data_IF_452157630813
#
_entry.id   IF_452157630813
#
_cell.length_a   1.000
_cell.length_b   1.000
_cell.length_c   1.000
_cell.angle_alpha   90.00
_cell.angle_beta   90.00
_cell.angle_gamma   90.00
#
_symmetry.space_group_name_H-M   'P 1'
#
loop_
_entity.id
_entity.type
_entity.pdbx_description
1 polymer ?
#
# COMPACT_ATOMS: atom_id res chain seq x y z
N UNK A 1 -32.29 -46.93 45.66
CA UNK A 1 -32.36 -46.29 43.91
C UNK A 1 -32.51 -44.71 44.40
N UNK A 2 -32.05 -44.20 43.86
CA UNK A 2 -32.13 -42.71 43.84
C UNK A 2 -30.87 -42.07 43.40
N UNK A 3 -29.90 -42.08 42.77
CA UNK A 3 -28.54 -41.29 42.32
C UNK A 3 -29.59 -39.76 41.53
N UNK A 4 -30.22 -38.97 41.71
CA UNK A 4 -30.66 -37.70 40.97
C UNK A 4 -29.78 -37.07 40.55
N UNK A 5 -28.65 -37.17 39.67
CA UNK A 5 -27.74 -36.36 39.22
C UNK A 5 -28.42 -35.11 38.81
N UNK A 6 -27.62 -33.26 39.51
CA UNK A 6 -28.29 -32.59 39.35
C UNK A 6 -27.38 -31.96 37.93
N UNK A 7 -28.21 -32.04 36.57
CA UNK A 7 -27.61 -32.08 35.70
C UNK A 7 -27.01 -30.11 35.64
N UNK A 8 -25.86 -29.74 35.87
CA UNK A 8 -25.57 -28.69 35.74
C UNK A 8 -25.56 -27.50 34.06
N UNK A 9 -26.69 -27.17 34.02
CA UNK A 9 -27.17 -26.68 32.35
C UNK A 9 -26.04 -25.45 32.62
N UNK A 10 -24.75 -25.90 31.96
CA UNK A 10 -23.90 -24.54 31.51
C UNK A 10 -24.61 -23.91 30.47
N UNK A 11 -25.36 -23.57 30.33
CA UNK A 11 -26.17 -22.29 29.42
C UNK A 11 -25.06 -21.09 29.33
N UNK A 12 -24.41 -21.43 27.66
CA UNK A 12 -22.94 -20.77 27.53
C UNK A 12 -24.13 -19.41 27.54
N UNK A 13 -23.48 -18.44 28.54
CA UNK A 13 -24.05 -16.72 29.25
C UNK A 13 -23.74 -16.03 27.51
N UNK A 14 -24.53 -16.40 26.54
CA UNK A 14 -24.07 -15.55 25.19
C UNK A 14 -23.76 -14.22 24.93
N UNK A 15 -24.73 -13.59 26.11
CA UNK A 15 -24.57 -12.07 26.55
C UNK A 15 -23.32 -11.78 27.20
N UNK A 16 -22.93 -12.84 27.82
CA UNK A 16 -21.20 -12.07 28.81
C UNK A 16 -20.34 -12.39 27.27
N UNK A 17 -20.63 -13.18 26.56
CA UNK A 17 -19.17 -13.76 25.54
C UNK A 17 -19.32 -12.08 24.67
N UNK A 18 -21.02 -12.08 23.97
CA UNK A 18 -21.09 -11.08 23.10
C UNK A 18 -20.79 -9.55 23.38
N UNK A 19 -20.23 -9.47 25.05
CA UNK A 19 -19.65 -8.33 25.39
C UNK A 19 -18.72 -8.22 25.57
N UNK A 20 -18.16 -9.40 26.00
CA UNK A 20 -16.77 -9.40 25.54
C UNK A 20 -15.93 -9.60 24.58
N UNK A 21 -16.44 -9.86 23.58
CA UNK A 21 -15.94 -9.55 22.16
C UNK A 21 -16.44 -8.83 21.09
N UNK A 22 -17.03 -8.04 21.90
CA UNK A 22 -18.16 -6.65 21.09
C UNK A 22 -17.15 -6.18 19.62
N UNK A 23 -16.53 -6.01 19.34
CA UNK A 23 -15.96 -5.39 18.57
C UNK A 23 -15.24 -6.40 17.47
N UNK A 24 -14.84 -7.59 17.99
CA UNK A 24 -14.22 -8.95 16.83
C UNK A 24 -15.57 -8.66 16.15
N UNK A 25 -16.83 -9.00 16.43
CA UNK A 25 -18.46 -9.29 16.33
C UNK A 25 -18.84 -8.25 15.44
N UNK A 26 -18.49 -7.01 15.40
CA UNK A 26 -18.86 -5.85 15.05
C UNK A 26 -18.05 -5.78 13.60
N UNK A 27 -16.84 -6.17 14.14
CA UNK A 27 -16.02 -5.77 12.66
C UNK A 27 -16.40 -6.94 11.03
N UNK A 28 -16.72 -8.21 12.05
CA UNK A 28 -17.16 -9.56 11.07
C UNK A 28 -17.94 -9.04 10.00
N UNK A 29 -19.28 -9.05 11.24
CA UNK A 29 -20.79 -8.47 10.97
C UNK A 29 -20.07 -7.52 9.96
N UNK A 30 -20.21 -6.38 9.90
CA UNK A 30 -19.63 -5.00 9.28
C UNK A 30 -18.47 -5.50 7.89
N UNK A 31 -18.46 -6.56 8.09
CA UNK A 31 -18.01 -6.77 6.88
C UNK A 31 -18.76 -7.82 5.73
N UNK A 32 -19.40 -8.49 6.50
CA UNK A 32 -20.56 -8.88 5.76
C UNK A 32 -21.69 -8.12 4.94
N UNK A 33 -21.92 -6.86 6.08
CA UNK A 33 -22.93 -6.54 5.79
C UNK A 33 -22.46 -5.61 4.39
N UNK A 34 -21.12 -5.19 4.86
CA UNK A 34 -20.73 -4.41 3.32
C UNK A 34 -20.53 -5.13 2.22
N UNK A 35 -19.90 -6.33 2.12
CA UNK A 35 -20.13 -6.96 0.57
C UNK A 35 -21.54 -7.03 0.32
N UNK A 36 -22.70 -7.85 1.14
CA UNK A 36 -24.02 -7.80 0.66
C UNK A 36 -24.47 -6.93 0.32
N UNK A 37 -24.37 -5.62 1.09
CA UNK A 37 -24.88 -4.06 0.04
C UNK A 37 -24.23 -4.20 -1.02
N UNK A 38 -22.62 -3.96 -1.08
CA UNK A 38 -22.01 -3.76 -2.14
C UNK A 38 -22.78 -4.76 -3.43
N UNK A 39 -22.88 -6.03 -3.14
CA UNK A 39 -23.64 -6.88 -4.16
C UNK A 39 -24.75 -6.47 -4.71
N UNK A 40 -25.81 -6.16 -3.72
CA UNK A 40 -27.30 -5.41 -3.67
C UNK A 40 -27.13 -4.17 -4.92
N UNK A 41 -26.22 -3.03 -3.78
CA UNK A 41 -26.19 -1.90 -4.99
C UNK A 41 -25.84 -2.32 -6.56
N UNK A 42 -24.67 -2.84 -6.61
CA UNK A 42 -24.21 -3.53 -8.03
C UNK A 42 -25.25 -3.81 -8.83
N UNK A 43 -26.46 -4.59 -8.62
CA UNK A 43 -27.14 -5.24 -9.22
C UNK A 43 -28.86 -4.52 -9.22
N UNK A 44 -29.07 -3.77 -8.74
CA UNK A 44 -30.04 -3.16 -8.63
C UNK A 44 -29.95 -1.50 -8.72
N UNK A 45 -28.57 -1.18 -8.60
CA UNK A 45 -28.75 0.53 -9.38
C UNK A 45 -27.16 0.95 -9.89
N UNK A 46 -27.70 1.39 -11.36
CA UNK A 46 -26.93 2.21 -12.40
C UNK A 46 -26.17 3.43 -11.67
N UNK A 47 -25.44 3.48 -10.76
CA UNK A 47 -25.44 4.72 -10.10
C UNK A 47 -23.52 5.78 -11.06
N UNK A 48 -24.20 6.70 -11.26
CA UNK A 48 -23.44 7.88 -11.60
C UNK A 48 -21.76 7.82 -11.03
N UNK A 49 -20.80 8.17 -11.32
CA UNK A 49 -19.84 8.25 -10.25
C UNK A 49 -19.68 8.97 -9.09
N UNK A 50 -20.52 10.38 -9.14
CA UNK A 50 -20.97 11.13 -8.16
C UNK A 50 -21.30 10.28 -7.77
N UNK A 51 -22.31 9.88 -7.18
CA UNK A 51 -23.02 8.78 -6.26
C UNK A 51 -22.04 7.80 -5.02
N UNK A 52 -21.73 7.20 -6.38
CA UNK A 52 -20.60 6.24 -6.03
C UNK A 52 -20.07 6.95 -5.11
N UNK A 53 -18.99 8.35 -5.19
CA UNK A 53 -18.27 8.65 -4.50
C UNK A 53 -18.80 9.02 -3.26
N UNK A 54 -20.27 9.88 -2.94
CA UNK A 54 -20.81 9.84 -2.04
C UNK A 54 -21.02 8.77 -1.12
N UNK A 55 -21.85 7.66 -1.25
CA UNK A 55 -21.60 6.44 -0.91
C UNK A 55 -20.25 5.71 -0.24
N UNK A 56 -19.37 6.03 -0.29
CA UNK A 56 -18.03 6.02 0.15
C UNK A 56 -17.52 6.90 0.67
N UNK A 57 -17.96 7.83 1.47
CA UNK A 57 -17.93 8.74 2.12
C UNK A 57 -17.32 8.71 3.62
N UNK A 58 -18.18 7.70 4.16
CA UNK A 58 -18.04 7.56 5.32
C UNK A 58 -16.87 6.70 5.67
N UNK A 59 -16.11 5.60 4.47
CA UNK A 59 -14.96 4.63 4.75
C UNK A 59 -13.84 5.61 4.09
N UNK A 60 -14.22 6.98 3.71
CA UNK A 60 -12.80 7.69 3.14
C UNK A 60 -12.78 8.61 4.54
N UNK A 61 -13.67 8.89 5.79
CA UNK A 61 -13.18 9.98 6.80
C UNK A 61 -12.82 8.95 7.40
N UNK A 62 -13.41 7.80 7.72
CA UNK A 62 -12.17 6.57 8.61
C UNK A 62 -10.70 6.42 7.76
N UNK A 63 -10.52 6.40 6.82
CA UNK A 63 -9.43 6.43 6.45
C UNK A 63 -8.61 7.57 6.70
N UNK A 64 -9.32 8.25 6.58
CA UNK A 64 -8.47 9.73 7.02
C UNK A 64 -8.48 9.92 8.22
N UNK A 65 -8.93 9.33 9.38
CA UNK A 65 -8.59 9.75 10.55
C UNK A 65 -7.68 8.59 11.04
N UNK A 66 -7.57 7.07 10.56
CA UNK A 66 -6.54 6.58 10.73
C UNK A 66 -4.92 6.93 10.43
N UNK A 67 -5.04 8.01 9.01
CA UNK A 67 -3.90 8.07 8.60
C UNK A 67 -3.45 9.45 9.48
N UNK A 68 -4.31 10.07 10.27
CA UNK A 68 -3.93 11.27 10.69
C UNK A 68 -3.20 10.50 12.04
N UNK A 69 -3.36 9.26 12.54
CA UNK A 69 -2.98 8.65 13.92
C UNK A 69 -1.31 8.38 14.04
N UNK A 70 -1.25 7.63 12.71
CA UNK A 70 -0.13 6.87 11.94
C UNK A 70 0.92 7.60 12.62
N UNK A 71 1.31 9.02 11.58
CA UNK A 71 2.58 9.47 11.37
C UNK A 71 2.73 10.13 13.43
N UNK A 72 2.35 10.03 13.90
CA UNK A 72 2.63 10.52 15.88
C UNK A 72 2.91 9.28 16.67
N UNK A 73 2.01 8.23 16.20
CA UNK A 73 2.09 6.85 16.96
C UNK A 73 3.48 6.35 16.30
N UNK A 74 3.83 6.32 15.14
CA UNK A 74 5.01 5.51 14.62
C UNK A 74 6.10 6.33 15.34
N UNK A 75 6.29 7.59 15.46
CA UNK A 75 7.37 8.34 15.57
C UNK A 75 7.53 8.16 17.27
N UNK A 76 6.50 8.40 18.05
CA UNK A 76 6.59 8.59 19.65
C UNK A 76 6.90 6.73 19.99
N UNK A 77 6.38 5.43 19.15
CA UNK A 77 6.50 4.69 19.78
C UNK A 77 7.81 4.20 19.22
N UNK A 78 8.30 4.20 17.86
CA UNK A 78 9.52 4.05 17.52
C UNK A 78 10.82 5.11 18.59
N UNK A 79 10.70 6.00 18.66
CA UNK A 79 11.45 6.52 19.95
C UNK A 79 11.68 5.95 21.52
N UNK A 80 10.57 6.23 21.83
CA UNK A 80 10.24 5.79 23.49
C UNK A 80 10.73 4.07 23.25
N UNK A 81 10.60 3.25 22.35
CA UNK A 81 10.76 1.59 21.76
C UNK A 81 12.80 1.58 21.85
N UNK A 82 13.21 2.50 21.14
CA UNK A 82 14.55 1.86 21.52
C UNK A 82 15.38 2.76 22.91
N UNK A 83 14.92 4.14 23.33
CA UNK A 83 15.32 4.44 24.19
C UNK A 83 15.17 3.56 25.65
N UNK A 84 14.13 2.75 25.66
CA UNK A 84 13.92 1.84 26.62
C UNK A 84 14.67 1.00 26.75
N UNK A 85 15.37 0.60 25.77
CA UNK A 85 17.01 -0.77 25.73
C UNK A 85 17.65 -0.31 25.65
N UNK A 86 18.76 -1.02 26.52
CA UNK A 86 20.10 -0.65 26.41
C UNK A 86 20.74 -1.30 24.60
N UNK A 87 21.50 -0.31 24.58
CA UNK A 87 22.30 -0.48 22.90
C UNK A 87 22.96 -1.60 22.80
N UNK A 88 23.47 -2.88 23.65
CA UNK A 88 23.92 -4.16 23.58
C UNK A 88 22.17 -4.85 22.98
N UNK A 89 21.65 -4.47 23.87
CA UNK A 89 20.43 -5.43 24.07
C UNK A 89 19.54 -5.11 22.72
N UNK A 90 19.63 -4.35 22.08
CA UNK A 90 18.95 -3.47 20.89
C UNK A 90 19.68 -3.79 20.06
N UNK A 91 20.85 -3.86 19.58
CA UNK A 91 21.35 -4.25 18.62
C UNK A 91 21.36 -5.63 18.61
N UNK A 92 21.20 -6.63 19.50
CA UNK A 92 20.81 -8.45 19.27
C UNK A 92 19.40 -8.68 18.85
N UNK A 93 18.12 -7.66 19.19
CA UNK A 93 17.17 -8.12 19.27
C UNK A 93 16.70 -7.34 17.93
N UNK A 94 17.33 -6.50 17.35
CA UNK A 94 17.57 -5.98 16.05
C UNK A 94 17.76 -6.85 14.90
N UNK A 95 19.13 -7.09 14.95
CA UNK A 95 19.43 -8.37 13.83
C UNK A 95 18.89 -9.60 14.20
N UNK A 96 18.07 -9.98 15.07
CA UNK A 96 17.31 -11.11 15.36
C UNK A 96 15.98 -11.21 14.38
N UNK A 97 15.35 -9.67 14.73
CA UNK A 97 14.13 -9.63 13.70
C UNK A 97 14.41 -9.17 12.24
N UNK A 98 15.57 -8.57 12.10
CA UNK A 98 16.00 -8.53 10.39
C UNK A 98 16.59 -10.00 10.23
N UNK A 99 16.89 -10.63 10.72
CA UNK A 99 17.00 -12.09 9.98
C UNK A 99 15.74 -13.08 9.95
N UNK A 100 14.89 -12.78 11.04
CA UNK A 100 13.42 -13.32 11.04
C UNK A 100 13.08 -12.54 9.80
N UNK A 101 13.13 -11.25 9.33
CA UNK A 101 11.98 -10.39 8.67
C UNK A 101 12.25 -11.16 6.91
N UNK A 102 13.93 -11.23 7.39
CA UNK A 102 14.44 -11.85 5.80
C UNK A 102 14.19 -13.13 5.24
N UNK A 103 13.96 -14.11 6.28
CA UNK A 103 14.12 -15.25 6.21
C UNK A 103 12.66 -15.74 5.80
N UNK A 104 11.27 -15.06 6.56
CA UNK A 104 10.03 -14.98 6.61
C UNK A 104 9.89 -15.05 4.89
N UNK A 105 10.62 -13.30 4.78
CA UNK A 105 10.12 -12.81 2.85
C UNK A 105 10.63 -13.57 2.24
N UNK A 106 11.45 -14.17 2.42
CA UNK A 106 12.15 -14.85 1.09
C UNK A 106 11.34 -16.25 1.21
N UNK A 107 10.85 -16.21 2.05
CA UNK A 107 9.67 -18.14 1.18
C UNK A 107 8.80 -17.67 1.34
N UNK A 108 7.76 -16.25 1.95
CA UNK A 108 6.71 -16.10 1.47
C UNK A 108 6.71 -15.80 -0.49
N UNK A 109 7.58 -15.11 -0.73
CA UNK A 109 8.12 -15.13 -2.25
C UNK A 109 8.02 -15.97 -2.81
N UNK A 110 8.99 -17.13 -2.42
CA UNK A 110 9.28 -18.58 -2.98
C UNK A 110 8.21 -19.05 -3.60
N UNK A 111 6.90 -19.14 -1.94
CA UNK A 111 5.57 -19.72 -2.02
C UNK A 111 4.61 -19.16 -2.91
N UNK A 112 4.99 -17.76 -3.24
CA UNK A 112 4.31 -16.83 -3.70
C UNK A 112 4.08 -17.01 -5.42
N UNK A 113 5.74 -16.96 -5.84
CA UNK A 113 6.20 -17.41 -7.29
C UNK A 113 5.69 -18.62 -7.55
N UNK A 114 5.70 -20.11 -6.75
CA UNK A 114 5.25 -21.30 -7.02
C UNK A 114 3.50 -21.31 -7.27
N UNK A 115 2.93 -21.01 -6.16
CA UNK A 115 1.74 -21.00 -6.43
C UNK A 115 0.48 -19.94 -7.36
N UNK A 116 1.57 -18.87 -8.11
CA UNK A 116 1.05 -17.84 -9.18
C UNK A 116 1.43 -19.01 -10.90
N UNK A 117 2.65 -19.19 -10.13
CA UNK A 117 3.38 -19.94 -11.58
C UNK A 117 2.08 -21.31 -11.52
N UNK A 118 1.62 -21.85 -10.49
CA UNK A 118 0.96 -23.45 -10.72
C UNK A 118 -0.57 -23.07 -11.28
N UNK A 119 -0.88 -22.10 -10.54
CA UNK A 119 -2.55 -21.61 -10.79
C UNK A 119 -2.90 -20.85 -11.44
N UNK A 120 -1.73 -20.00 -12.39
CA UNK A 120 -1.60 -19.04 -13.12
C UNK A 120 -3.27 -18.27 -13.48
N UNK A 121 -3.30 -17.62 -12.37
CA UNK A 121 -4.53 -16.79 -12.22
C UNK A 121 -4.38 -15.79 -13.51
N UNK A 122 -5.50 -15.83 -14.31
CA UNK A 122 -5.82 -14.47 -15.50
C UNK A 122 -5.58 -15.08 -16.93
N UNK A 123 -5.09 -16.25 -16.93
CA UNK A 123 -5.00 -16.55 -18.10
C UNK A 123 -6.17 -16.92 -19.28
N UNK A 124 -7.29 -16.85 -18.64
CA UNK A 124 -8.66 -17.44 -19.11
C UNK A 124 -9.23 -15.45 -20.30
N UNK A 125 -8.59 -14.92 -19.46
CA UNK A 125 -9.05 -13.13 -19.47
C UNK A 125 -8.36 -12.58 -21.00
N UNK A 126 -9.26 -12.65 -21.63
CA UNK A 126 -8.62 -12.32 -23.43
C UNK A 126 -8.52 -10.72 -23.05
N UNK A 127 -7.08 -10.98 -23.32
CA UNK A 127 -5.85 -9.12 -23.02
C UNK A 127 -6.56 -8.32 -23.75
N UNK A 128 -7.72 -8.34 -24.70
CA UNK A 128 -8.22 -7.28 -25.46
C UNK A 128 -9.20 -6.60 -24.55
N UNK A 129 -9.60 -6.72 -23.72
CA UNK A 129 -10.62 -5.86 -22.73
C UNK A 129 -9.53 -5.24 -21.51
N UNK A 130 -7.95 -5.47 -21.57
CA UNK A 130 -7.26 -4.51 -20.61
C UNK A 130 -7.13 -3.35 -21.02
N UNK A 131 -7.83 -2.46 -20.51
CA UNK A 131 -7.28 -1.22 -21.03
C UNK A 131 -6.52 -0.60 -20.04
N UNK A 132 -5.28 -0.83 -21.05
CA UNK A 132 -4.54 -0.03 -20.37
C UNK A 132 -4.43 1.39 -20.35
N UNK A 133 -4.74 1.98 -19.45
CA UNK A 133 -5.07 3.09 -19.40
C UNK A 133 -3.93 3.47 -18.49
N UNK A 134 -2.48 4.19 -18.71
CA UNK A 134 -1.32 4.78 -18.10
C UNK A 134 -0.11 4.35 -18.83
N UNK A 135 0.16 5.23 -19.76
CA UNK A 135 1.53 5.22 -20.21
C UNK A 135 2.84 5.08 -18.93
N UNK A 136 3.33 3.40 -19.01
CA UNK A 136 4.05 2.79 -18.44
C UNK A 136 5.76 3.87 -17.93
N UNK A 137 5.59 4.72 -16.91
CA UNK A 137 6.75 5.50 -16.70
C UNK A 137 7.96 4.68 -16.91
N UNK A 138 8.80 5.42 -17.63
CA UNK A 138 10.01 4.98 -17.68
C UNK A 138 11.28 4.85 -16.62
N UNK A 139 10.80 4.20 -15.99
CA UNK A 139 11.57 3.88 -13.92
C UNK A 139 12.44 2.52 -14.53
N UNK A 140 13.94 3.32 -14.69
CA UNK A 140 14.65 2.19 -14.76
C UNK A 140 14.97 1.45 -13.23
N UNK A 141 15.31 -0.23 -13.19
CA UNK A 141 15.28 -0.60 -11.64
C UNK A 141 16.58 0.25 -10.88
N UNK A 142 17.98 1.14 -11.27
CA UNK A 142 18.92 1.61 -10.67
C UNK A 142 18.02 2.75 -10.01
N UNK A 143 17.71 3.71 -10.80
CA UNK A 143 16.32 4.95 -10.51
C UNK A 143 15.84 4.48 -9.14
N UNK A 144 14.73 2.99 -8.59
CA UNK A 144 14.16 2.81 -8.19
C UNK A 144 15.14 2.88 -7.14
N UNK A 145 16.40 2.00 -7.37
CA UNK A 145 17.03 1.94 -5.86
C UNK A 145 17.94 3.09 -5.39
N UNK A 146 18.33 3.88 -6.13
CA UNK A 146 18.55 5.13 -6.15
C UNK A 146 17.79 6.06 -5.01
N UNK A 147 16.03 6.15 -5.56
CA UNK A 147 15.06 6.30 -4.52
C UNK A 147 14.72 5.70 -3.39
N UNK A 148 15.39 4.36 -3.25
CA UNK A 148 15.06 4.25 -1.76
C UNK A 148 16.13 4.42 -1.02
N UNK A 149 17.39 4.71 -1.52
CA UNK A 149 18.33 5.27 -0.44
C UNK A 149 18.60 6.61 -0.51
N UNK A 150 17.88 7.54 -1.21
CA UNK A 150 17.29 8.87 -0.95
C UNK A 150 16.44 9.17 -0.19
N UNK A 151 15.46 8.29 0.11
CA UNK A 151 14.33 8.43 0.97
C UNK A 151 14.64 8.00 2.17
N UNK A 152 16.06 7.16 2.79
CA UNK A 152 16.26 6.58 3.53
C UNK A 152 17.19 7.62 4.24
N UNK A 153 17.52 8.41 3.60
CA UNK A 153 17.99 9.83 4.15
C UNK A 153 17.37 10.98 4.02
N UNK A 154 16.18 11.44 4.23
CA UNK A 154 15.71 12.42 3.51
C UNK A 154 16.43 14.09 3.68
N UNK A 155 16.38 14.78 2.88
CA UNK A 155 17.14 16.11 2.96
C UNK A 155 16.03 16.90 3.98
N UNK A 156 14.80 16.84 4.30
CA UNK A 156 14.29 17.76 5.20
C UNK A 156 13.53 16.52 6.28
N UNK A 157 13.16 16.67 7.72
CA UNK A 157 12.90 15.95 8.51
C UNK A 157 10.98 16.14 8.03
N UNK A 158 10.61 17.43 8.44
CA UNK A 158 9.20 17.79 8.22
C UNK A 158 8.53 17.58 6.71
N UNK A 159 9.07 17.72 5.89
CA UNK A 159 9.24 17.19 3.94
C UNK A 159 8.76 15.63 4.31
N UNK A 160 10.03 15.38 5.16
CA UNK A 160 9.40 13.34 5.00
C UNK A 160 8.44 12.92 5.31
N UNK A 161 7.58 13.95 5.83
CA UNK A 161 6.14 13.24 6.77
C UNK A 161 5.01 13.01 5.59
N UNK A 162 5.18 13.91 4.53
CA UNK A 162 4.05 13.80 3.48
C UNK A 162 4.70 14.06 2.42
N UNK A 163 6.09 13.66 2.16
CA UNK A 163 6.20 14.03 0.62
C UNK A 163 7.36 12.86 0.59
N UNK A 164 7.81 11.88 -0.97
CA UNK A 164 8.96 11.25 -1.16
C UNK A 164 9.81 11.37 -2.27
N UNK A 165 10.91 11.50 -2.50
CA UNK A 165 11.60 11.31 -3.76
C UNK A 165 11.16 10.36 -4.38
N UNK A 166 11.03 10.38 -5.52
CA UNK A 166 11.10 9.55 -7.16
C UNK A 166 11.77 10.42 -8.57
N UNK A 167 12.61 9.87 -8.58
CA UNK A 167 13.40 10.33 -10.06
C UNK A 167 12.84 10.16 -11.13
N UNK A 168 12.25 11.26 -11.90
CA UNK A 168 11.20 11.36 -13.37
C UNK A 168 12.95 11.28 -14.66
N UNK A 169 13.03 10.79 -15.79
CA UNK A 169 13.97 10.78 -16.58
C UNK A 169 12.79 11.63 -17.66
N UNK A 170 13.74 12.69 -18.16
CA UNK A 170 13.11 13.20 -19.29
C UNK A 170 13.64 13.16 -20.27
N UNK A 171 13.90 12.53 -21.45
CA UNK A 171 14.51 12.30 -22.82
C UNK A 171 14.57 14.02 -23.29
N UNK A 172 16.16 14.27 -23.26
CA UNK A 172 16.38 15.50 -23.65
C UNK A 172 16.20 15.63 -25.71
N UNK A 173 15.20 16.19 -25.92
CA UNK A 173 15.07 16.16 -27.06
C UNK A 173 16.00 17.18 -27.36
N UNK A 174 16.83 16.93 -28.57
CA UNK A 174 18.44 17.74 -28.84
C UNK A 174 17.32 19.02 -29.62
N UNK A 175 17.59 20.86 -29.37
CA UNK A 175 17.12 21.69 -29.97
C UNK A 175 16.71 20.98 -31.86
N UNK A 176 15.40 21.54 -32.04
CA UNK A 176 15.25 20.96 -33.85
C UNK A 176 15.94 22.37 -34.11
N UNK A 177 17.44 22.49 -34.67
CA UNK A 177 18.26 22.85 -35.24
C UNK A 177 17.18 22.91 -36.96
N UNK A 178 16.37 24.00 -37.64
CA UNK A 178 15.74 23.89 -38.63
C UNK A 178 17.01 23.31 -39.84
N UNK A 179 16.86 22.15 -40.29
CA UNK A 179 17.27 21.27 -41.47
C UNK A 179 16.75 22.65 -42.79
N UNK A 180 17.03 23.40 -42.81
CA UNK A 180 16.33 24.44 -43.78
C UNK A 180 17.61 25.75 -44.45
N UNK A 181 18.71 25.69 -44.60
CA UNK A 181 19.67 26.07 -45.04
C UNK A 181 20.53 25.58 -46.24
N UNK A 182 20.65 24.91 -47.08
CA UNK A 182 21.61 23.97 -47.99
C UNK A 182 21.72 25.56 -48.82
N UNK A 183 21.68 26.78 -49.49
CA UNK A 183 22.19 27.25 -50.48
C UNK A 183 23.66 28.08 -49.89
N UNK A 184 24.50 27.73 -49.98
CA UNK A 184 25.63 28.02 -50.42
C UNK A 184 25.66 29.25 -51.65
N UNK A 185 26.35 30.39 -51.66
CA UNK A 185 27.53 30.49 -51.57
C UNK A 185 28.14 32.26 -50.92
N UNK A 186 28.94 32.76 -50.96
CA UNK A 186 30.10 33.02 -50.02
C UNK A 186 30.48 34.13 -49.19
N UNK A 187 31.77 33.66 -48.14
CA UNK A 187 32.32 35.07 -47.68
C UNK A 187 31.59 36.05 -47.11
N UNK A 188 32.74 36.59 -46.24
CA UNK A 188 33.11 37.67 -46.03
C UNK A 188 32.49 38.39 -44.62
N UNK A 189 33.11 38.10 -43.41
CA UNK A 189 33.88 39.41 -42.27
C UNK A 189 32.80 40.44 -41.97
N UNK A 190 32.36 40.43 -40.78
CA UNK A 190 32.29 41.93 -39.80
C UNK A 190 31.97 41.40 -38.73
N UNK A 191 32.91 41.97 -37.33
CA UNK A 191 32.75 41.86 -35.72
C UNK A 191 31.96 42.93 -35.39
N UNK A 192 31.17 42.00 -34.31
CA UNK A 192 30.93 43.33 -32.89
C UNK A 192 30.64 42.26 -31.90
#
# INVERSE_FOLDING_TARGET
>A
MDMMGNKERRGVNFKGLLKRNWLLIATVLSVLLGISLGVVVREYASLSHLHKQYFGFPGEILMRMLKLVILPLIISSMITGVAALDSEVSGKIGLRAVIYYFSTTIIAVILGIILVMTIKPGVSQTAEHIDRAGTTPNVTTVDTLLDLIRNMFPENLVQACFQQYKTKRKELEPPKVPVDTITIPPLTTTIM
#
